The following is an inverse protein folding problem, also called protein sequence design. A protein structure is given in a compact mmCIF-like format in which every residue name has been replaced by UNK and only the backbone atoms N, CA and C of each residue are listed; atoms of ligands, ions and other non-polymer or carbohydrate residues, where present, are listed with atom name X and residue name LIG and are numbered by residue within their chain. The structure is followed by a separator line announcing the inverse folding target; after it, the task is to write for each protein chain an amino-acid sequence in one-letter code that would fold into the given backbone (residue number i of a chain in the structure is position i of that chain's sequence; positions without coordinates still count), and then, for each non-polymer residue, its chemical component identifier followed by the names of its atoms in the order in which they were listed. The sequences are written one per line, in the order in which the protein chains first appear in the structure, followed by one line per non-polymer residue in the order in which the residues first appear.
data_IF_648684824424
#
_entry.id   IF_648684824424
#
_cell.length_a   1.000
_cell.length_b   1.000
_cell.length_c   1.000
_cell.angle_alpha   90.00
_cell.angle_beta   90.00
_cell.angle_gamma   90.00
#
_symmetry.space_group_name_H-M   'P 1'
#
loop_
_entity.id
_entity.type
_entity.pdbx_description
1 polymer ?
#
# COMPACT_ATOMS: atom_id res chain seq x y z
N UNK A 1 30.72 21.22 -18.62
CA UNK A 1 30.15 20.31 -18.10
C UNK A 1 30.29 19.24 -18.57
N UNK A 2 31.40 18.14 -17.57
CA UNK A 2 32.18 17.23 -17.72
C UNK A 2 31.72 16.04 -19.21
N UNK A 3 32.92 16.56 -19.45
CA UNK A 3 32.83 14.80 -20.02
C UNK A 3 33.21 13.70 -19.48
N UNK A 4 32.22 13.17 -19.14
CA UNK A 4 32.13 11.59 -18.76
C UNK A 4 32.58 10.20 -19.76
N UNK A 5 33.48 9.97 -19.35
CA UNK A 5 33.87 9.11 -20.63
C UNK A 5 33.01 7.67 -20.43
N UNK A 6 32.14 8.01 -21.45
CA UNK A 6 31.02 6.62 -21.58
C UNK A 6 31.63 5.38 -21.54
N UNK A 7 30.98 4.43 -21.10
CA UNK A 7 31.70 2.97 -20.85
C UNK A 7 31.99 2.26 -22.12
N UNK A 8 32.70 1.20 -21.98
CA UNK A 8 33.36 0.30 -23.35
C UNK A 8 32.48 -0.80 -23.21
N UNK A 9 32.26 -1.05 -24.62
CA UNK A 9 31.37 -2.52 -24.84
C UNK A 9 32.79 -3.39 -24.01
N UNK A 10 33.53 -3.33 -24.03
CA UNK A 10 34.63 -4.29 -23.15
C UNK A 10 34.19 -4.82 -21.48
N UNK A 11 33.73 -2.91 -20.91
CA UNK A 11 33.28 -3.08 -19.41
C UNK A 11 31.96 -3.76 -19.25
N UNK A 12 30.99 -3.47 -20.45
CA UNK A 12 29.80 -4.15 -20.44
C UNK A 12 29.82 -5.36 -20.36
N UNK A 13 30.41 -5.86 -21.15
CA UNK A 13 30.96 -7.63 -21.33
C UNK A 13 31.38 -8.08 -20.25
N UNK A 14 32.61 -7.25 -19.65
CA UNK A 14 33.18 -7.51 -18.46
C UNK A 14 32.06 -8.32 -16.94
N UNK A 15 31.68 -6.81 -17.25
CA UNK A 15 30.32 -6.84 -15.86
C UNK A 15 29.20 -8.35 -16.27
N UNK A 16 29.13 -8.38 -17.89
CA UNK A 16 27.74 -9.74 -18.17
C UNK A 16 28.62 -10.81 -17.46
N UNK A 17 29.80 -11.08 -17.59
CA UNK A 17 30.82 -12.37 -17.13
C UNK A 17 31.04 -12.43 -15.68
N UNK A 18 30.82 -10.76 -15.08
CA UNK A 18 30.78 -11.28 -13.64
C UNK A 18 29.59 -11.43 -13.12
N UNK A 19 28.11 -11.18 -13.77
CA UNK A 19 27.13 -11.54 -13.13
C UNK A 19 27.19 -13.24 -13.11
N UNK A 20 27.09 -14.01 -14.58
CA UNK A 20 27.52 -15.14 -14.52
C UNK A 20 28.58 -15.92 -13.81
N UNK A 21 29.25 -15.70 -13.22
CA UNK A 21 30.68 -15.94 -12.57
C UNK A 21 29.75 -16.09 -11.15
N UNK A 22 29.07 -15.08 -10.59
CA UNK A 22 28.04 -14.92 -9.26
C UNK A 22 27.06 -15.93 -9.25
N UNK A 23 26.68 -15.97 -10.54
CA UNK A 23 25.35 -17.05 -10.36
C UNK A 23 25.83 -18.31 -10.37
N UNK A 24 27.06 -18.55 -10.96
CA UNK A 24 27.16 -20.07 -10.54
C UNK A 24 28.21 -20.11 -8.94
N UNK A 25 28.57 -19.01 -8.61
CA UNK A 25 28.52 -19.34 -6.81
C UNK A 25 27.31 -19.03 -6.25
N UNK A 26 26.36 -18.59 -6.51
CA UNK A 26 25.26 -18.79 -6.00
C UNK A 26 24.73 -19.90 -5.75
N UNK A 27 24.83 -20.60 -7.10
CA UNK A 27 24.19 -22.01 -7.54
C UNK A 27 25.12 -22.95 -6.25
N UNK A 28 26.48 -22.66 -6.32
CA UNK A 28 27.35 -23.96 -5.76
C UNK A 28 27.02 -23.59 -4.35
N UNK A 29 27.20 -22.29 -4.05
CA UNK A 29 26.11 -22.62 -2.47
C UNK A 29 25.32 -22.70 -2.17
N UNK A 30 24.02 -22.83 -2.74
CA UNK A 30 22.91 -23.43 -2.46
C UNK A 30 22.92 -24.92 -2.49
N UNK A 31 23.43 -25.33 -3.50
CA UNK A 31 23.86 -27.05 -3.59
C UNK A 31 24.49 -27.62 -2.14
N UNK A 32 25.62 -26.97 -1.34
CA UNK A 32 26.40 -26.98 -0.51
C UNK A 32 25.56 -26.71 1.02
N UNK A 33 24.52 -25.80 0.54
CA UNK A 33 23.52 -25.40 1.83
C UNK A 33 23.62 -26.21 3.23
N UNK A 34 23.62 -26.21 4.83
CA UNK A 34 23.77 -27.08 5.84
C UNK A 34 22.12 -26.47 6.40
N UNK A 35 21.46 -25.25 6.40
CA UNK A 35 20.15 -24.87 6.70
C UNK A 35 19.30 -23.84 5.48
N UNK A 36 18.46 -23.98 6.46
CA UNK A 36 17.27 -23.04 5.40
C UNK A 36 17.64 -21.17 5.71
N UNK A 37 18.31 -20.86 6.42
CA UNK A 37 19.19 -19.29 6.78
C UNK A 37 20.93 -19.55 6.86
N UNK A 38 21.13 -20.74 5.71
CA UNK A 38 22.47 -20.86 5.33
C UNK A 38 23.62 -19.35 5.36
N UNK A 39 24.14 -18.60 5.95
CA UNK A 39 24.93 -17.37 5.52
C UNK A 39 25.76 -17.27 4.53
N UNK A 40 26.50 -18.57 3.95
CA UNK A 40 26.75 -18.54 3.00
C UNK A 40 25.77 -18.13 0.92
N UNK A 41 25.00 -18.78 1.75
CA UNK A 41 23.75 -18.53 0.50
C UNK A 41 23.57 -16.99 0.72
N UNK A 42 23.10 -15.97 1.81
CA UNK A 42 22.78 -15.21 1.71
C UNK A 42 24.06 -13.96 1.45
N UNK A 43 25.85 -14.79 1.96
CA UNK A 43 26.68 -13.87 1.32
C UNK A 43 26.74 -13.87 -0.19
N UNK A 44 26.63 -15.33 -0.99
CA UNK A 44 26.97 -15.48 -2.37
C UNK A 44 25.72 -14.80 -2.73
N UNK A 45 23.96 -14.30 -2.59
CA UNK A 45 23.31 -13.80 -2.97
C UNK A 45 23.63 -12.53 -3.12
N UNK A 46 23.89 -11.73 -1.71
CA UNK A 46 24.46 -10.25 -2.50
C UNK A 46 25.53 -10.14 -3.07
N UNK A 47 26.35 -10.94 -3.25
CA UNK A 47 27.44 -11.00 -4.23
C UNK A 47 26.74 -10.56 -5.88
N UNK A 48 25.97 -12.02 -5.86
CA UNK A 48 24.66 -12.04 -7.10
C UNK A 48 24.57 -10.39 -7.43
N UNK A 49 23.79 -9.79 -6.02
CA UNK A 49 23.09 -8.67 -6.78
C UNK A 49 23.76 -7.48 -7.36
N UNK A 50 24.87 -7.52 -6.24
CA UNK A 50 25.43 -6.15 -6.94
C UNK A 50 26.64 -6.35 -8.21
N UNK A 51 26.56 -7.86 -8.19
CA UNK A 51 27.48 -7.78 -9.92
C UNK A 51 26.44 -7.36 -10.59
N UNK A 52 25.39 -8.02 -10.75
CA UNK A 52 24.09 -7.67 -11.58
C UNK A 52 23.91 -5.99 -11.61
N UNK A 53 23.55 -5.46 -10.90
CA UNK A 53 23.43 -3.93 -10.38
C UNK A 53 24.66 -3.22 -10.87
N UNK A 54 25.99 -3.58 -10.72
CA UNK A 54 26.78 -3.07 -11.86
C UNK A 54 26.74 -3.27 -13.35
N UNK A 55 26.23 -4.42 -13.64
CA UNK A 55 26.19 -4.78 -15.18
C UNK A 55 25.15 -4.10 -15.42
N UNK A 56 23.90 -3.47 -14.86
CA UNK A 56 22.45 -2.83 -15.20
C UNK A 56 22.66 -1.23 -15.60
N UNK A 57 23.82 -1.14 -14.79
CA UNK A 57 24.32 0.42 -14.50
C UNK A 57 24.74 0.71 -15.85
N UNK A 58 25.89 -0.13 -16.09
CA UNK A 58 26.74 -0.17 -17.67
C UNK A 58 26.54 -0.43 -18.56
N UNK A 59 25.14 -1.53 -18.46
CA UNK A 59 24.25 -1.68 -19.76
C UNK A 59 23.35 -0.33 -20.36
N UNK A 60 22.82 0.03 -19.29
CA UNK A 60 21.91 1.67 -19.29
C UNK A 60 22.68 2.65 -19.95
N UNK A 61 23.67 3.10 -19.06
CA UNK A 61 25.45 4.18 -19.63
C UNK A 61 25.32 3.92 -20.91
N UNK A 62 25.43 2.76 -21.46
CA UNK A 62 26.36 2.67 -23.22
C UNK A 62 25.06 2.34 -23.83
N UNK A 63 23.79 1.62 -23.22
CA UNK A 63 22.98 1.44 -24.58
C UNK A 63 21.70 2.10 -24.62
N UNK A 64 21.35 2.52 -23.32
CA UNK A 64 19.82 2.92 -22.99
C UNK A 64 19.24 2.07 -22.97
N UNK A 65 19.82 0.61 -22.05
CA UNK A 65 18.85 -0.63 -22.21
C UNK A 65 18.86 -0.74 -20.27
N UNK A 66 18.07 -1.73 -20.07
CA UNK A 66 17.52 -2.62 -18.82
C UNK A 66 17.04 -3.62 -18.77
N UNK A 67 17.89 -4.34 -17.98
CA UNK A 67 17.60 -6.03 -17.60
C UNK A 67 16.00 -5.90 -17.09
N UNK A 68 15.67 -7.06 -17.52
CA UNK A 68 14.09 -7.52 -17.49
C UNK A 68 13.60 -7.67 -16.01
N UNK A 69 14.81 -7.89 -15.04
CA UNK A 69 14.78 -8.66 -13.50
C UNK A 69 15.13 -7.46 -12.60
N UNK A 70 14.26 -7.20 -11.24
CA UNK A 70 14.43 -6.13 -10.40
C UNK A 70 14.91 -7.30 -9.37
N UNK A 71 15.92 -6.46 -8.36
CA UNK A 71 16.76 -6.98 -7.51
C UNK A 71 15.58 -6.32 -6.24
N UNK A 72 15.45 -7.38 -5.52
CA UNK A 72 14.70 -6.55 -4.34
C UNK A 72 15.43 -5.46 -3.57
N UNK A 73 15.16 -4.68 -3.19
CA UNK A 73 15.97 -3.53 -2.24
C UNK A 73 16.17 -4.09 -1.06
N UNK A 74 17.25 -4.57 -0.41
CA UNK A 74 17.45 -5.73 0.83
C UNK A 74 17.01 -4.35 2.22
N UNK A 75 16.93 -3.20 1.30
CA UNK A 75 16.84 -2.09 2.69
C UNK A 75 14.98 -1.72 2.67
N UNK A 76 14.17 -2.21 2.29
CA UNK A 76 12.65 -2.01 2.17
C UNK A 76 12.25 -3.11 2.95
N UNK A 77 12.91 -4.39 3.78
CA UNK A 77 12.05 -5.25 4.17
C UNK A 77 12.15 -5.53 5.45
N UNK A 78 11.43 -5.54 6.48
CA UNK A 78 11.81 -6.02 7.68
C UNK A 78 12.71 -6.99 7.75
N UNK A 79 13.31 -7.13 9.21
CA UNK A 79 14.16 -8.13 9.80
C UNK A 79 13.29 -9.55 9.72
N UNK A 80 13.46 -10.79 9.54
CA UNK A 80 12.78 -11.63 10.09
C UNK A 80 12.43 -11.43 11.20
N UNK A 81 11.02 -12.61 10.99
CA UNK A 81 10.56 -12.42 12.43
C UNK A 81 11.11 -12.84 13.13
N UNK A 82 11.35 -12.77 14.59
CA UNK A 82 12.63 -13.24 15.72
C UNK A 82 11.72 -13.86 16.69
N UNK A 83 10.45 -13.51 16.50
CA UNK A 83 9.73 -13.54 17.90
C UNK A 83 9.22 -14.96 18.36
N UNK A 84 8.44 -15.51 19.42
CA UNK A 84 8.02 -16.87 19.70
C UNK A 84 7.09 -17.48 18.58
N UNK A 85 7.25 -18.34 18.52
CA UNK A 85 6.20 -19.75 17.67
C UNK A 85 5.07 -19.39 17.90
N UNK A 86 4.89 -19.62 19.22
CA UNK A 86 3.37 -19.49 19.73
C UNK A 86 3.24 -17.92 20.75
N UNK A 87 2.93 -16.85 19.82
CA UNK A 87 2.73 -15.82 20.46
C UNK A 87 1.24 -15.88 21.53
N UNK A 88 1.15 -14.82 22.80
CA UNK A 88 0.07 -15.25 23.56
C UNK A 88 -0.79 -13.61 22.92
N UNK A 89 -0.08 -12.69 22.87
CA UNK A 89 -0.79 -11.35 22.33
C UNK A 89 -0.29 -10.69 21.00
N UNK A 90 -0.99 -9.64 20.28
CA UNK A 90 -1.09 -9.34 19.51
C UNK A 90 -1.27 -7.62 20.01
N UNK A 91 -0.58 -7.00 18.70
CA UNK A 91 -0.97 -5.35 18.57
C UNK A 91 -1.06 -4.91 17.33
N UNK A 92 -2.22 -4.04 16.62
CA UNK A 92 -2.06 -4.08 15.33
C UNK A 92 -1.63 -2.21 15.35
N UNK A 93 -1.00 -1.81 14.70
CA UNK A 93 -0.45 0.05 14.56
C UNK A 93 -1.15 -0.25 13.45
N UNK A 94 -1.60 0.77 13.08
CA UNK A 94 -2.36 1.57 11.81
C UNK A 94 -1.59 2.80 11.94
N UNK A 95 -1.24 3.61 10.78
CA UNK A 95 -1.01 4.99 10.36
C UNK A 95 -1.99 5.23 8.81
N UNK A 96 -2.62 5.95 8.86
CA UNK A 96 -3.43 6.87 7.90
C UNK A 96 -3.23 8.05 8.00
N UNK A 97 -2.20 8.76 6.52
CA UNK A 97 -1.73 9.54 6.21
C UNK A 97 -3.22 10.62 5.84
N UNK A 98 -3.21 11.67 5.96
CA UNK A 98 -4.11 12.32 4.96
C UNK A 98 -3.88 14.04 4.79
N UNK A 99 -3.68 14.14 3.63
CA UNK A 99 -3.87 16.25 3.05
C UNK A 99 -5.48 16.42 3.75
N UNK A 100 -4.79 17.33 3.76
CA UNK A 100 -6.19 18.67 4.44
C UNK A 100 -6.60 19.22 2.88
N UNK A 101 -7.28 18.54 1.71
CA UNK A 101 -7.81 18.86 0.26
C UNK A 101 -8.41 20.57 0.87
N UNK A 102 -9.91 19.88 1.30
CA UNK A 102 -10.50 21.08 1.34
C UNK A 102 -10.69 21.70 2.26
N UNK A 103 -9.69 22.80 3.33
CA UNK A 103 -10.21 23.17 4.31
C UNK A 103 -10.91 23.94 4.83
N UNK A 104 -12.07 24.53 3.93
CA UNK A 104 -13.14 24.82 4.17
C UNK A 104 -14.38 24.36 4.43
N UNK A 105 -14.55 22.90 3.68
CA UNK A 105 -15.53 22.21 4.03
C UNK A 105 -14.91 21.90 5.21
N UNK A 106 -13.91 21.07 5.93
CA UNK A 106 -13.29 20.66 7.17
C UNK A 106 -14.06 21.77 8.43
N UNK A 107 -14.03 22.72 8.40
CA UNK A 107 -14.36 24.03 9.11
C UNK A 107 -15.94 23.86 9.40
N UNK A 108 -16.36 24.17 8.03
CA UNK A 108 -17.44 23.74 7.97
C UNK A 108 -17.97 22.98 8.66
N UNK A 109 -17.78 21.38 8.55
CA UNK A 109 -17.82 20.18 8.97
C UNK A 109 -18.29 20.53 10.47
N UNK A 110 -16.81 21.13 10.95
CA UNK A 110 -16.63 21.38 12.71
C UNK A 110 -17.76 22.54 13.11
N UNK A 111 -18.03 23.75 12.67
CA UNK A 111 -19.09 24.40 13.11
C UNK A 111 -20.09 23.77 13.36
N UNK A 112 -20.70 22.74 12.68
CA UNK A 112 -22.05 21.99 12.36
C UNK A 112 -22.11 21.24 13.60
N UNK A 113 -21.17 20.39 13.83
CA UNK A 113 -21.00 19.56 15.16
C UNK A 113 -20.43 20.22 16.32
N UNK A 114 -20.45 21.52 16.03
CA UNK A 114 -20.28 22.74 17.69
C UNK A 114 -21.94 23.17 17.65
N UNK A 115 -22.23 23.16 16.68
CA UNK A 115 -23.75 23.90 16.89
C UNK A 115 -24.39 22.91 17.17
N UNK A 116 -24.51 21.85 16.86
CA UNK A 116 -25.28 20.81 17.53
C UNK A 116 -24.87 20.27 18.77
N UNK A 117 -23.82 20.55 19.44
CA UNK A 117 -23.65 20.38 20.18
C UNK A 117 -24.16 21.64 21.70
N UNK A 118 -24.11 22.61 20.91
CA UNK A 118 -24.99 24.18 21.42
C UNK A 118 -26.37 23.67 21.87
N UNK A 119 -26.98 22.73 20.69
CA UNK A 119 -27.90 23.06 20.89
C UNK A 119 -28.42 21.90 21.77
N UNK A 120 -27.69 21.16 22.04
CA UNK A 120 -28.07 20.07 23.22
C UNK A 120 -27.55 20.08 24.51
N UNK A 121 -28.54 20.36 25.81
CA UNK A 121 -28.34 20.95 26.74
C UNK A 121 -28.09 19.81 27.47
N UNK A 122 -26.42 19.75 27.67
CA UNK A 122 -25.96 18.63 28.54
C UNK A 122 -26.79 18.52 30.06
N UNK A 123 -27.08 17.60 30.77
CA UNK A 123 -26.97 17.43 31.60
C UNK A 123 -25.73 18.09 33.19
N UNK A 124 -25.77 18.88 34.40
CA UNK A 124 -24.75 18.68 35.17
C UNK A 124 -23.69 17.74 35.44
N UNK A 125 -22.96 17.09 34.82
CA UNK A 125 -22.17 16.13 35.59
C UNK A 125 -20.72 15.08 34.83
N UNK A 126 -21.67 15.89 32.92
CA UNK A 126 -20.34 14.48 32.58
C UNK A 126 -19.29 15.62 32.19
N UNK A 127 -17.75 15.20 32.55
CA UNK A 127 -16.62 15.45 32.49
C UNK A 127 -16.39 15.92 31.17
N UNK A 128 -16.42 17.28 30.43
CA UNK A 128 -16.17 17.63 29.39
C UNK A 128 -14.47 17.70 29.40
N UNK A 129 -13.77 16.71 28.87
CA UNK A 129 -12.34 17.11 28.34
C UNK A 129 -12.50 17.89 27.33
N UNK A 130 -12.29 19.00 27.74
CA UNK A 130 -11.28 20.10 26.45
C UNK A 130 -12.43 20.10 25.26
N UNK A 131 -13.73 20.57 25.42
CA UNK A 131 -14.34 21.39 24.22
C UNK A 131 -13.60 22.67 24.07
N UNK A 132 -13.34 21.78 22.31
CA UNK A 132 -12.44 22.76 21.68
C UNK A 132 -12.99 24.27 21.26
N UNK A 133 -12.62 25.24 22.07
CA UNK A 133 -13.23 26.58 21.62
C UNK A 133 -12.58 26.53 20.24
N UNK A 134 -14.24 26.89 19.55
CA UNK A 134 -14.78 26.91 18.46
C UNK A 134 -13.81 27.90 18.22
N UNK A 135 -12.80 27.99 16.95
CA UNK A 135 -11.67 28.90 16.52
C UNK A 135 -11.78 28.78 15.05
N UNK A 136 -11.78 29.63 14.25
CA UNK A 136 -12.06 30.14 12.50
C UNK A 136 -10.71 29.10 11.83
N UNK A 137 -9.75 28.24 12.83
CA UNK A 137 -8.84 27.74 12.27
C UNK A 137 -9.13 26.34 12.18
N UNK A 138 -8.21 25.96 10.96
CA UNK A 138 -8.18 24.48 10.36
C UNK A 138 -7.88 23.67 11.79
N UNK A 139 -6.44 24.17 12.34
CA UNK A 139 -6.32 23.34 13.43
C UNK A 139 -7.50 22.88 14.94
N UNK A 140 -7.90 23.92 15.03
CA UNK A 140 -8.99 23.84 16.19
C UNK A 140 -10.24 22.94 15.48
N UNK A 141 -10.89 22.77 13.98
CA UNK A 141 -11.71 22.26 13.48
C UNK A 141 -11.18 20.76 13.14
N UNK A 142 -10.02 20.26 13.25
CA UNK A 142 -9.42 19.27 13.54
C UNK A 142 -9.63 18.40 14.88
N UNK A 143 -9.46 19.19 16.05
CA UNK A 143 -9.83 18.64 17.30
C UNK A 143 -11.37 18.53 17.43
N UNK A 144 -11.87 19.42 16.99
CA UNK A 144 -13.41 18.86 17.32
C UNK A 144 -13.78 17.56 16.60
N UNK A 145 -13.30 17.38 15.04
CA UNK A 145 -13.67 16.34 14.24
C UNK A 145 -13.15 14.97 14.94
N UNK A 146 -12.01 14.98 15.38
CA UNK A 146 -11.17 14.03 16.64
C UNK A 146 -11.41 13.83 17.29
N UNK A 147 -12.35 14.80 18.02
CA UNK A 147 -13.16 15.15 19.37
C UNK A 147 -14.40 14.23 19.34
N UNK A 148 -15.43 14.09 18.38
CA UNK A 148 -16.67 13.51 17.98
C UNK A 148 -16.38 12.42 17.50
N UNK A 149 -15.57 12.23 16.33
CA UNK A 149 -15.60 11.14 15.37
C UNK A 149 -14.46 9.93 15.76
N UNK A 150 -15.20 8.83 16.05
CA UNK A 150 -14.15 7.80 16.16
C UNK A 150 -13.07 7.73 14.99
N UNK A 151 -11.68 6.97 14.97
CA UNK A 151 -10.95 7.03 13.57
C UNK A 151 -11.17 5.92 12.68
N UNK A 152 -11.73 5.23 12.97
CA UNK A 152 -12.49 4.23 12.19
C UNK A 152 -14.08 5.35 10.97
N UNK A 153 -14.47 5.55 11.45
CA UNK A 153 -15.62 6.75 11.17
C UNK A 153 -14.95 8.12 10.09
N UNK A 154 -13.89 8.55 11.09
CA UNK A 154 -13.02 9.49 10.14
C UNK A 154 -12.42 9.04 9.13
N UNK A 155 -12.04 7.81 8.56
CA UNK A 155 -11.23 6.84 7.80
C UNK A 155 -12.59 6.45 6.68
N UNK A 156 -13.48 6.21 7.38
CA UNK A 156 -14.69 5.57 5.95
C UNK A 156 -15.10 6.92 4.99
N UNK A 157 -15.40 8.18 5.83
CA UNK A 157 -15.71 9.70 5.47
C UNK A 157 -15.26 10.73 5.42
N UNK A 158 -13.59 10.56 5.12
CA UNK A 158 -12.83 11.93 5.13
C UNK A 158 -13.04 12.05 3.50
N UNK A 159 -13.39 12.03 2.80
CA UNK A 159 -13.56 13.41 1.87
C UNK A 159 -15.20 14.37 2.00
N UNK A 160 -15.85 13.21 3.50
CA UNK A 160 -16.74 14.44 3.62
C UNK A 160 -16.20 15.80 4.61
N UNK A 161 -14.96 15.14 4.97
CA UNK A 161 -14.51 16.19 5.98
C UNK A 161 -13.67 17.42 5.20
N UNK A 162 -13.67 16.90 4.12
CA UNK A 162 -12.35 17.43 3.39
C UNK A 162 -11.07 17.06 3.26
N UNK A 163 -10.87 16.40 3.73
CA UNK A 163 -9.72 15.08 3.82
C UNK A 163 -9.00 14.39 2.57
N UNK A 164 -8.50 14.22 1.98
CA UNK A 164 -7.77 13.24 0.89
C UNK A 164 -6.97 12.54 1.66
N UNK A 165 -6.99 11.30 1.43
CA UNK A 165 -6.38 10.09 2.09
C UNK A 165 -4.67 9.95 1.22
N UNK A 166 -4.31 9.59 1.88
CA UNK A 166 -2.29 9.94 1.75
C UNK A 166 -2.13 8.30 1.98
N UNK A 167 -0.76 8.15 2.28
CA UNK A 167 -0.56 6.70 1.87
C UNK A 167 -0.91 6.25 3.70
N UNK A 168 -0.75 5.19 3.91
CA UNK A 168 -1.06 4.00 4.61
C UNK A 168 -0.53 3.15 5.20
N UNK A 169 -0.41 2.44 6.36
CA UNK A 169 1.06 1.20 7.16
C UNK A 169 -0.08 0.78 8.10
N UNK A 170 -0.07 -0.47 7.87
CA UNK A 170 -0.15 -1.22 9.30
C UNK A 170 0.57 -2.26 9.46
N UNK A 171 0.77 -2.29 10.71
CA UNK A 171 1.36 -3.26 11.52
C UNK A 171 1.30 -4.32 12.07
N UNK A 172 1.54 -5.50 12.52
CA UNK A 172 0.81 -6.26 13.34
C UNK A 172 2.43 -7.34 14.03
N UNK A 173 2.27 -6.93 15.42
CA UNK A 173 3.16 -7.29 16.37
C UNK A 173 2.97 -8.19 17.58
N UNK A 174 3.52 -9.31 17.04
CA UNK A 174 3.33 -10.25 18.14
C UNK A 174 4.17 -10.03 19.66
N UNK A 175 3.14 -10.43 20.90
CA UNK A 175 4.13 -10.91 22.08
C UNK A 175 4.00 -11.94 22.39
N UNK A 176 4.75 -12.11 23.63
CA UNK A 176 5.05 -13.77 24.14
C UNK A 176 4.64 -13.82 25.46
N UNK A 177 4.11 -12.17 26.05
CA UNK A 177 3.18 -12.09 27.58
C UNK A 177 1.93 -11.18 27.14
N UNK A 178 0.46 -11.51 27.61
CA UNK A 178 0.27 -10.62 27.49
C UNK A 178 0.21 -9.32 28.80
N UNK A 179 0.47 -7.85 28.23
CA UNK A 179 0.75 -6.80 29.21
C UNK A 179 -0.17 -6.60 30.11
N UNK A 180 -0.17 -6.00 31.65
CA UNK A 180 -0.64 -5.56 32.46
C UNK A 180 -1.99 -4.47 31.86
N UNK A 181 -3.42 -4.37 32.64
CA UNK A 181 -4.26 -3.37 32.54
C UNK A 181 -3.50 -2.27 32.21
N UNK A 182 -3.54 -1.00 31.30
CA UNK A 182 -3.14 -0.24 31.11
C UNK A 182 -1.75 0.42 30.69
N UNK A 183 -0.84 -0.91 30.35
CA UNK A 183 0.24 -0.63 29.80
C UNK A 183 0.32 -0.18 28.39
N UNK A 184 -1.01 -1.00 27.13
CA UNK A 184 -1.19 -0.72 25.96
C UNK A 184 -1.57 1.15 26.20
N UNK A 185 -1.85 2.03 27.14
CA UNK A 185 -2.37 2.96 26.62
C UNK A 185 -0.88 3.70 27.02
N UNK A 186 -0.26 3.37 27.47
CA UNK A 186 1.03 4.67 28.61
C UNK A 186 1.51 4.88 27.27
N UNK A 187 2.08 4.04 26.47
CA UNK A 187 3.17 3.89 25.51
C UNK A 187 3.10 3.11 23.97
N UNK A 188 1.92 3.53 23.60
CA UNK A 188 1.75 2.53 22.69
C UNK A 188 2.54 2.67 21.39
N UNK A 189 3.23 3.02 20.86
CA UNK A 189 4.06 3.36 19.85
C UNK A 189 5.16 3.11 19.89
N UNK A 190 6.05 3.03 21.46
CA UNK A 190 7.17 3.45 21.42
C UNK A 190 8.14 2.11 21.40
N UNK A 191 7.63 0.94 21.24
CA UNK A 191 8.23 -0.47 21.21
C UNK A 191 8.21 -1.44 20.04
N UNK A 192 7.70 -0.46 18.69
CA UNK A 192 7.36 -1.11 17.69
C UNK A 192 9.15 -2.19 17.12
N UNK A 193 9.33 -2.93 17.70
CA UNK A 193 10.28 -3.41 16.85
C UNK A 193 10.37 -4.52 16.00
N UNK A 194 11.22 -3.59 14.35
CA UNK A 194 10.86 -4.15 13.75
C UNK A 194 11.01 -5.56 13.73
N UNK A 195 11.48 -6.65 14.30
CA UNK A 195 11.94 -7.97 14.66
C UNK A 195 10.52 -8.87 15.05
N UNK A 196 9.80 -8.30 16.12
CA UNK A 196 8.83 -8.91 16.16
C UNK A 196 7.32 -8.46 15.18
N UNK A 197 7.40 -7.30 14.17
CA UNK A 197 6.53 -7.32 13.14
C UNK A 197 6.68 -8.69 12.36
N UNK A 198 5.23 -9.17 12.09
CA UNK A 198 4.61 -10.41 11.93
C UNK A 198 4.31 -10.10 10.32
N UNK A 199 3.38 -8.68 10.39
CA UNK A 199 3.53 -8.12 8.96
C UNK A 199 3.47 -7.10 9.22
N UNK A 200 3.61 -6.13 7.85
CA UNK A 200 3.52 -4.82 7.72
C UNK A 200 2.47 -5.10 6.11
N UNK A 201 1.75 -4.31 5.77
CA UNK A 201 1.25 -3.92 4.96
C UNK A 201 1.20 -2.04 4.77
N UNK A 202 1.75 -1.71 3.70
CA UNK A 202 1.49 -0.26 2.87
C UNK A 202 0.92 -0.10 2.04
N UNK A 203 -0.32 0.70 1.66
CA UNK A 203 -1.01 0.85 0.61
C UNK A 203 -0.86 2.62 0.51
N UNK A 204 -0.53 2.65 -0.86
CA UNK A 204 -0.14 4.40 -1.05
C UNK A 204 -1.07 4.82 -2.44
N UNK A 205 -2.12 6.07 -1.48
CA UNK A 205 -3.19 6.65 -2.42
C UNK A 205 -2.95 6.77 -3.73
N UNK A 206 -1.63 6.98 -4.21
CA UNK A 206 -1.08 7.20 -5.57
C UNK A 206 -1.64 5.92 -6.58
N UNK A 207 -1.51 4.32 -6.26
CA UNK A 207 -1.30 3.31 -6.68
C UNK A 207 -2.67 2.79 -6.44
N UNK A 208 -3.62 2.76 -5.61
CA UNK A 208 -4.69 2.50 -5.13
C UNK A 208 -6.10 2.94 -5.87
N UNK A 209 -5.88 4.09 -6.82
CA UNK A 209 -6.58 4.10 -8.15
C UNK A 209 -6.42 2.64 -8.78
N UNK A 210 -7.57 2.01 -8.55
CA UNK A 210 -8.39 0.80 -9.62
C UNK A 210 -8.03 1.33 -11.02
N UNK A 211 -7.71 0.61 -11.89
CA UNK A 211 -7.71 0.98 -13.42
C UNK A 211 -9.49 0.99 -13.44
N UNK A 212 -10.26 0.12 -12.77
CA UNK A 212 -11.38 -0.49 -13.13
C UNK A 212 -12.52 0.38 -12.75
N UNK A 213 -12.16 1.77 -12.26
CA UNK A 213 -13.56 2.31 -11.53
C UNK A 213 -13.99 3.62 -12.62
N UNK A 214 -13.52 2.80 -14.03
CA UNK A 214 -14.52 3.87 -14.89
C UNK A 214 -15.73 3.13 -15.29
N UNK A 215 -16.42 3.96 -14.31
CA UNK A 215 -17.86 4.87 -14.82
C UNK A 215 -19.01 4.17 -15.71
N UNK A 216 -19.21 3.11 -15.18
CA UNK A 216 -20.90 2.44 -15.78
C UNK A 216 -21.91 3.47 -15.88
N UNK A 217 -21.46 4.90 -16.61
CA UNK A 217 -22.56 6.13 -17.06
C UNK A 217 -23.16 5.44 -18.67
N UNK A 218 -24.09 4.61 -18.45
CA UNK A 218 -25.57 5.50 -18.99
C UNK A 218 -24.65 5.50 -20.96
N UNK A 219 -25.02 3.92 -21.36
CA UNK A 219 -25.13 3.92 -22.70
C UNK A 219 -27.26 3.68 -22.99
N UNK A 220 -27.54 4.66 -22.87
CA UNK A 220 -28.82 5.11 -22.74
C UNK A 220 -29.15 5.39 -24.19
N UNK A 221 -29.64 4.74 -25.18
CA UNK A 221 -29.56 4.92 -26.64
C UNK A 221 -29.83 3.83 -27.13
N UNK A 222 -31.03 3.68 -27.85
CA UNK A 222 -31.35 3.50 -29.31
C UNK A 222 -32.26 1.57 -28.96
N UNK A 223 -33.19 1.17 -28.49
CA UNK A 223 -33.83 0.54 -29.32
C UNK A 223 -35.19 0.83 -29.54
N UNK A 224 -35.32 1.40 -30.69
CA UNK A 224 -36.96 1.67 -31.20
C UNK A 224 -37.32 0.60 -31.99
N UNK A 225 -38.21 -0.22 -31.27
CA UNK A 225 -39.33 -0.82 -32.27
C UNK A 225 -39.00 -0.94 -34.04
N UNK A 226 -38.44 -1.42 -35.00
CA UNK A 226 -39.21 -1.82 -36.37
C UNK A 226 -39.89 -2.82 -36.39
N UNK A 227 -40.42 -3.19 -36.04
CA UNK A 227 -41.59 -4.82 -36.29
C UNK A 227 -42.11 -4.56 -37.65
N UNK A 228 -41.36 -4.60 -38.62
CA UNK A 228 -42.07 -4.93 -40.11
C UNK A 228 -41.23 -4.85 -41.38
N UNK A 229 -40.74 -6.30 -42.02
CA UNK A 229 -40.16 -6.35 -43.36
C UNK A 229 -38.88 -7.42 -43.23
N UNK A 230 -40.38 -8.58 -43.79
CA UNK A 230 -39.81 -9.37 -44.83
C UNK A 230 -39.93 -10.95 -44.50
N UNK A 231 -41.41 -11.44 -44.76
CA UNK A 231 -41.43 -12.64 -44.98
C UNK A 231 -42.35 -12.40 -46.26
N UNK A 232 -40.70 -12.89 -47.38
CA UNK A 232 -41.13 -12.57 -48.74
C UNK A 232 -40.10 -13.85 -49.28
N UNK A 233 -40.69 -14.84 -49.75
CA UNK A 233 -40.01 -16.13 -50.80
C UNK A 233 -39.21 -16.80 -50.39
N UNK A 234 -40.01 -18.29 -50.36
CA UNK A 234 -39.24 -19.41 -51.03
C UNK A 234 -38.61 -20.29 -50.25
N UNK A 235 -38.96 -21.61 -49.73
CA UNK A 235 -39.87 -22.54 -50.42
C UNK A 235 -38.64 -23.93 -50.57
N UNK A 236 -38.55 -24.82 -49.39
CA UNK A 236 -38.36 -25.80 -49.77
C UNK A 236 -38.23 -26.53 -48.63
N UNK A 237 -39.55 -27.82 -48.52
CA UNK A 237 -39.85 -28.58 -47.86
C UNK A 237 -38.94 -29.87 -48.16
N UNK A 238 -38.33 -31.16 -47.09
CA UNK A 238 -38.32 -32.15 -47.24
C UNK A 238 -37.67 -32.73 -46.28
N UNK A 239 -38.01 -33.58 -45.11
CA UNK A 239 -38.03 -34.52 -44.57
C UNK A 239 -36.56 -35.15 -43.57
N UNK A 240 -37.56 -35.18 -42.59
CA UNK A 240 -36.25 -36.25 -41.29
C UNK A 240 -35.56 -37.03 -41.87
N UNK A 241 -34.33 -37.65 -41.92
CA UNK A 241 -33.67 -39.14 -42.26
C UNK A 241 -34.11 -40.54 -41.73
N UNK A 242 -33.32 -41.60 -42.67
CA UNK A 242 -33.12 -42.60 -41.57
C UNK A 242 -32.09 -43.45 -41.94
N UNK A 243 -31.37 -43.75 -41.61
CA UNK A 243 -30.31 -45.06 -41.78
C UNK A 243 -28.34 -44.39 -41.76
#
# INVERSE_FOLDING_TARGET
MSDAEQPTAAEVRAAAEAVKTALDRHLAAVERRTGEDDPAVHAAFNDLAAAAEEYDELLYERYDEVTPFDIPDADDGLPPYTGPDEPSALSVLIRRDYAVAEPRRLLSQAQRIADHERGGAAPPGSGAGAQGVVGDSVHAALGVLFGEYEADEVASRHMEFGLEEGDSTLWVVAAEEPPEPGEWLDAPFEDADPGLVVCRFDMSAVFDEDPDDHDDRELDGVMDLDEDAAEGLGGHQEHRGRV
#
